data_IF_677898691358
#
_entry.id   IF_677898691358
#
_cell.length_a   1.000
_cell.length_b   1.000
_cell.length_c   1.000
_cell.angle_alpha   90.00
_cell.angle_beta   90.00
_cell.angle_gamma   90.00
#
_symmetry.space_group_name_H-M   'P 1'
#
loop_
_entity.id
_entity.type
_entity.pdbx_description
1 polymer ?
#
# COMPACT_ATOMS: atom_id res chain seq x y z
N UNK A 1 -6.36 5.33 -43.32
CA UNK A 1 -6.46 3.91 -43.06
C UNK A 1 -4.86 3.26 -43.19
N UNK A 2 -4.11 3.66 -44.11
CA UNK A 2 -2.61 3.06 -44.39
C UNK A 2 -2.39 2.70 -43.01
N UNK A 3 -1.80 3.70 -42.09
CA UNK A 3 -0.89 3.94 -40.98
C UNK A 3 -1.49 2.80 -39.80
N UNK A 4 -2.92 2.26 -39.82
CA UNK A 4 -2.96 1.28 -39.03
C UNK A 4 -2.58 -0.11 -39.90
N UNK A 5 -2.52 -0.30 -40.69
CA UNK A 5 -1.87 -1.52 -41.10
C UNK A 5 -0.42 -2.03 -41.05
N UNK A 6 0.44 -0.86 -41.34
CA UNK A 6 2.06 -0.95 -40.79
C UNK A 6 2.24 -1.31 -39.26
N UNK A 7 1.18 -0.70 -38.23
CA UNK A 7 1.34 -1.27 -36.77
C UNK A 7 1.27 -2.49 -36.38
N UNK A 8 0.30 -3.19 -37.42
CA UNK A 8 -0.03 -3.89 -36.94
C UNK A 8 0.68 -5.63 -37.76
N UNK A 9 1.12 -5.08 -38.45
CA UNK A 9 2.63 -6.03 -39.43
C UNK A 9 3.25 -5.82 -38.71
N UNK A 10 3.70 -5.10 -37.79
CA UNK A 10 5.01 -4.74 -36.76
C UNK A 10 4.57 -5.21 -35.51
N UNK A 11 3.88 -5.33 -35.37
CA UNK A 11 3.20 -6.40 -33.81
C UNK A 11 3.48 -7.79 -34.68
N UNK A 12 3.03 -8.06 -35.20
CA UNK A 12 2.74 -9.59 -35.89
C UNK A 12 4.60 -10.03 -36.43
N UNK A 13 5.51 -9.00 -36.65
CA UNK A 13 6.81 -9.55 -36.93
C UNK A 13 7.69 -9.59 -35.11
N UNK A 14 7.02 -8.53 -34.41
CA UNK A 14 7.98 -8.86 -33.07
C UNK A 14 7.43 -9.99 -32.15
N UNK A 15 6.10 -10.91 -32.71
CA UNK A 15 5.83 -12.38 -32.26
C UNK A 15 6.40 -13.42 -32.92
N UNK A 16 6.40 -13.52 -34.11
CA UNK A 16 7.81 -14.08 -34.89
C UNK A 16 9.56 -14.49 -34.30
N UNK A 17 9.72 -13.43 -33.90
CA UNK A 17 11.36 -13.04 -33.32
C UNK A 17 11.34 -13.52 -31.89
N UNK A 18 10.23 -13.29 -31.70
CA UNK A 18 10.67 -13.74 -29.49
C UNK A 18 10.83 -15.38 -29.19
N UNK A 19 12.26 -15.21 -29.08
CA UNK A 19 12.99 -16.23 -28.30
C UNK A 19 12.63 -15.66 -27.08
N UNK A 20 11.62 -17.46 -25.73
CA UNK A 20 11.77 -17.11 -24.92
C UNK A 20 13.56 -17.30 -24.50
N UNK A 21 13.68 -16.84 -23.14
CA UNK A 21 14.77 -16.82 -22.27
C UNK A 21 15.10 -17.89 -21.95
N UNK A 22 16.21 -18.84 -21.90
CA UNK A 22 16.23 -20.15 -21.50
C UNK A 22 16.11 -20.08 -20.02
N UNK A 23 15.81 -21.67 -19.56
CA UNK A 23 15.52 -21.30 -18.32
C UNK A 23 16.91 -20.88 -17.11
N UNK A 24 16.60 -20.93 -15.85
CA UNK A 24 17.70 -20.31 -15.44
C UNK A 24 18.20 -21.40 -15.17
N UNK A 25 19.85 -21.18 -15.31
CA UNK A 25 20.97 -22.69 -15.21
C UNK A 25 20.74 -22.91 -13.07
N UNK A 26 21.00 -24.07 -13.01
CA UNK A 26 21.18 -24.39 -10.99
C UNK A 26 22.72 -24.16 -11.00
N UNK A 27 22.44 -22.83 -10.85
CA UNK A 27 23.81 -22.42 -9.74
C UNK A 27 23.16 -21.41 -8.80
N UNK A 28 22.87 -21.98 -7.73
CA UNK A 28 22.48 -21.10 -6.26
C UNK A 28 21.34 -21.22 -5.97
N UNK A 29 20.76 -22.41 -5.40
CA UNK A 29 19.67 -22.31 -4.29
C UNK A 29 20.75 -20.98 -3.11
N UNK A 30 20.50 -19.95 -2.74
CA UNK A 30 20.64 -19.16 -1.98
C UNK A 30 19.17 -19.36 -1.55
N UNK A 31 19.20 -20.18 -0.13
CA UNK A 31 17.65 -20.11 0.55
C UNK A 31 17.23 -19.14 0.93
N UNK A 32 16.15 -19.12 0.01
CA UNK A 32 15.40 -17.15 0.28
C UNK A 32 14.59 -17.33 1.45
N UNK A 33 13.75 -18.37 1.91
CA UNK A 33 12.93 -18.68 3.16
C UNK A 33 13.94 -17.73 4.49
N UNK A 34 14.88 -18.36 4.33
CA UNK A 34 16.13 -18.45 5.45
C UNK A 34 16.32 -16.93 5.56
N UNK A 35 16.15 -15.56 4.21
CA UNK A 35 16.38 -14.64 4.75
C UNK A 35 15.03 -13.64 4.64
N UNK A 36 13.88 -14.22 4.45
CA UNK A 36 12.64 -13.38 4.85
C UNK A 36 12.10 -13.76 5.88
N UNK A 37 12.76 -15.13 6.85
CA UNK A 37 12.67 -15.57 8.09
C UNK A 37 13.52 -14.97 9.12
N UNK A 38 14.60 -14.25 8.69
CA UNK A 38 15.35 -13.41 9.26
C UNK A 38 15.00 -12.54 10.04
N UNK A 39 13.61 -11.68 9.09
CA UNK A 39 13.16 -10.13 9.67
C UNK A 39 12.26 -10.74 10.72
N UNK A 40 11.71 -11.81 10.03
CA UNK A 40 9.94 -12.27 10.44
C UNK A 40 10.10 -13.43 11.82
N UNK A 41 11.61 -13.35 12.37
CA UNK A 41 11.30 -14.51 13.27
C UNK A 41 11.36 -13.75 15.07
N UNK A 42 11.26 -12.09 14.65
CA UNK A 42 11.15 -11.42 15.51
C UNK A 42 9.83 -11.35 16.81
N UNK A 43 8.72 -11.75 16.43
CA UNK A 43 7.65 -11.63 16.74
C UNK A 43 6.40 -12.85 17.36
N UNK A 44 6.94 -14.58 16.85
CA UNK A 44 6.49 -15.38 17.08
C UNK A 44 7.24 -16.38 18.25
N UNK A 45 6.86 -16.27 19.65
CA UNK A 45 7.41 -17.30 19.76
C UNK A 45 7.53 -18.85 19.78
N UNK A 46 8.42 -18.93 18.68
CA UNK A 46 8.29 -20.26 18.20
C UNK A 46 8.10 -21.46 19.62
N UNK A 47 7.12 -21.69 19.95
CA UNK A 47 7.03 -22.86 21.06
C UNK A 47 5.28 -23.66 21.35
N UNK A 48 5.35 -24.21 20.14
CA UNK A 48 4.78 -25.17 19.38
C UNK A 48 5.02 -25.45 17.74
N UNK A 49 5.37 -26.78 17.68
CA UNK A 49 5.68 -27.36 16.35
C UNK A 49 3.49 -27.53 15.47
N UNK A 50 3.11 -26.49 15.84
CA UNK A 50 1.76 -26.42 15.36
C UNK A 50 1.66 -25.32 14.12
N UNK A 51 1.55 -26.32 13.38
CA UNK A 51 0.91 -25.01 11.78
C UNK A 51 -0.03 -23.92 12.19
N UNK A 52 0.60 -23.20 11.65
CA UNK A 52 0.06 -21.56 11.75
C UNK A 52 -1.59 -21.77 11.22
N UNK A 53 -2.47 -21.14 12.31
CA UNK A 53 -3.67 -21.54 11.62
C UNK A 53 -4.26 -20.54 10.69
N UNK A 54 -5.23 -21.47 9.67
CA UNK A 54 -5.21 -20.56 8.65
C UNK A 54 -6.83 -19.30 8.39
N UNK A 55 -6.42 -18.69 9.39
CA UNK A 55 -6.98 -17.13 10.00
C UNK A 55 -6.04 -15.78 10.53
N UNK A 56 -7.07 -14.91 10.22
CA UNK A 56 -6.47 -13.59 10.49
C UNK A 56 -6.33 -13.14 11.97
N UNK A 57 -6.71 -14.12 13.08
CA UNK A 57 -6.97 -13.92 14.38
C UNK A 57 -5.55 -13.27 14.81
N UNK A 58 -4.18 -13.91 14.93
CA UNK A 58 -3.12 -12.90 15.23
C UNK A 58 -3.11 -11.75 15.16
N UNK A 59 -3.69 -11.25 13.83
CA UNK A 59 -3.50 -9.29 13.72
C UNK A 59 -4.80 -8.80 15.03
N UNK A 60 -5.62 -9.73 15.04
CA UNK A 60 -6.93 -8.98 16.26
C UNK A 60 -6.09 -9.13 17.38
N UNK A 61 -5.35 -10.38 17.71
CA UNK A 61 -4.58 -10.72 18.91
C UNK A 61 -3.69 -9.51 19.34
N UNK A 62 -2.95 -9.04 18.14
CA UNK A 62 -1.55 -8.71 18.61
C UNK A 62 -2.00 -7.00 18.72
N UNK A 63 -2.26 -6.87 20.09
CA UNK A 63 -2.65 -4.83 20.14
C UNK A 63 -1.85 -3.74 20.19
N UNK A 64 -0.51 -4.21 19.74
CA UNK A 64 0.44 -3.29 19.11
C UNK A 64 0.29 -2.35 18.06
N UNK A 65 -0.38 -3.70 16.85
CA UNK A 65 -0.33 -2.75 15.50
C UNK A 65 -1.25 -1.65 15.42
N UNK A 66 -0.89 -0.89 15.22
CA UNK A 66 -1.45 0.63 14.33
C UNK A 66 -1.28 0.62 12.78
N UNK A 67 -0.54 0.33 12.40
CA UNK A 67 -0.32 -0.09 10.71
C UNK A 67 -0.77 -1.13 10.17
N UNK A 68 -1.78 -1.58 9.20
CA UNK A 68 -2.17 -2.52 8.64
C UNK A 68 -2.38 -2.50 6.73
N UNK A 69 -1.50 -2.83 6.50
CA UNK A 69 -1.45 -2.42 5.30
C UNK A 69 -2.07 -3.80 4.28
N UNK A 70 -3.16 -3.60 3.64
CA UNK A 70 -3.61 -4.85 2.43
C UNK A 70 -3.78 -4.34 1.12
N UNK A 71 -2.71 -5.46 0.51
CA UNK A 71 -2.58 -5.24 -0.91
C UNK A 71 -2.32 -6.53 -1.74
N UNK A 72 -2.42 -6.29 -3.10
CA UNK A 72 -2.64 -7.27 -3.86
C UNK A 72 -3.27 -7.30 -5.36
N UNK A 73 -2.22 -7.55 -6.50
CA UNK A 73 -2.64 -7.16 -8.07
C UNK A 73 -3.62 -7.60 -8.60
N UNK A 74 -4.75 -6.56 -8.64
CA UNK A 74 -5.69 -7.02 -9.63
C UNK A 74 -6.62 -7.81 -9.52
N UNK A 75 -8.02 -6.97 -9.18
CA UNK A 75 -9.23 -8.41 -9.06
C UNK A 75 -9.59 -8.99 -7.78
N UNK A 76 -8.64 -9.11 -7.23
CA UNK A 76 -8.54 -10.29 -5.87
C UNK A 76 -9.05 -10.02 -4.76
N UNK A 77 -10.04 -9.05 -4.77
CA UNK A 77 -11.05 -8.43 -3.46
C UNK A 77 -10.43 -8.08 -2.70
N UNK A 78 -9.21 -6.88 -2.65
CA UNK A 78 -8.23 -6.42 -1.70
C UNK A 78 -9.53 -5.23 -0.82
N UNK A 79 -10.27 -4.47 -1.32
CA UNK A 79 -10.86 -3.41 -0.85
C UNK A 79 -12.33 -4.42 0.35
N UNK A 80 -12.94 -5.49 -0.31
CA UNK A 80 -13.30 -6.24 0.16
C UNK A 80 -12.57 -7.14 1.81
N UNK A 81 -11.47 -7.35 1.53
CA UNK A 81 -10.71 -7.90 2.82
C UNK A 81 -10.09 -6.60 3.79
N UNK A 82 -10.25 -5.50 2.78
CA UNK A 82 -9.63 -4.40 4.05
C UNK A 82 -11.01 -4.16 4.64
N UNK A 83 -11.70 -3.67 4.21
CA UNK A 83 -13.49 -3.46 4.72
C UNK A 83 -13.34 -4.36 5.85
N UNK A 84 -13.52 -5.85 5.52
CA UNK A 84 -13.91 -6.69 6.71
C UNK A 84 -13.03 -7.12 7.53
N UNK A 85 -11.71 -6.88 7.26
CA UNK A 85 -10.59 -6.63 8.39
C UNK A 85 -10.82 -5.65 9.66
N UNK A 86 -11.19 -4.51 8.88
CA UNK A 86 -11.36 -3.25 9.47
C UNK A 86 -12.60 -3.54 10.84
N UNK A 87 -13.92 -4.05 9.92
CA UNK A 87 -14.84 -4.71 11.04
C UNK A 87 -14.50 -4.98 11.90
N UNK A 88 -13.76 -6.07 11.91
CA UNK A 88 -13.43 -7.44 12.75
C UNK A 88 -12.13 -6.88 13.63
N UNK A 89 -11.31 -5.56 13.64
CA UNK A 89 -10.94 -4.73 14.50
C UNK A 89 -11.62 -3.89 15.31
N UNK A 90 -12.52 -3.65 14.61
CA UNK A 90 -13.69 -2.39 15.01
C UNK A 90 -13.98 -3.27 16.21
N UNK A 91 -14.30 -4.63 16.66
CA UNK A 91 -14.66 -5.54 17.35
C UNK A 91 -13.70 -5.17 18.60
N UNK A 92 -12.73 -5.18 18.35
CA UNK A 92 -11.78 -5.80 19.55
C UNK A 92 -10.71 -3.95 19.80
N UNK A 93 -10.97 -3.10 19.14
CA UNK A 93 -9.87 -1.84 19.19
C UNK A 93 -11.25 -0.80 19.82
N UNK A 94 -10.28 0.31 20.10
CA UNK A 94 -11.34 1.67 20.49
C UNK A 94 -11.58 2.49 19.18
N UNK A 95 -10.31 2.59 18.58
CA UNK A 95 -10.79 3.27 17.19
C UNK A 95 -9.77 3.09 15.97
N UNK A 96 -10.89 2.96 15.06
CA UNK A 96 -10.16 2.25 13.84
C UNK A 96 -10.61 3.17 12.73
N UNK A 97 -9.45 3.00 11.97
CA UNK A 97 -9.84 4.35 10.67
C UNK A 97 -8.87 3.57 9.28
N UNK A 98 -9.89 2.97 8.59
CA UNK A 98 -9.76 2.73 6.88
C UNK A 98 -9.59 3.49 6.20
N UNK A 99 -8.67 3.76 5.76
CA UNK A 99 -8.11 4.71 4.70
C UNK A 99 -7.90 3.78 3.10
N UNK A 100 -8.40 4.51 2.20
CA UNK A 100 -8.33 3.83 0.84
C UNK A 100 -7.22 4.61 0.21
N UNK A 101 -6.60 4.04 -0.74
CA UNK A 101 -5.62 5.30 -1.33
C UNK A 101 -5.68 4.34 -3.01
N UNK A 102 -6.79 4.10 -3.18
CA UNK A 102 -7.33 3.27 -4.94
C UNK A 102 -8.02 4.09 -5.17
N UNK A 103 -7.21 4.94 -6.68
CA UNK A 103 -8.69 6.03 -7.43
C UNK A 103 -10.05 5.69 -7.62
N UNK A 104 -10.40 4.58 -7.62
CA UNK A 104 -11.81 3.54 -8.00
C UNK A 104 -12.70 3.69 -7.18
N UNK A 105 -12.48 4.41 -5.78
CA UNK A 105 -13.29 4.82 -4.93
C UNK A 105 -14.10 3.39 -4.26
N UNK A 106 -13.43 2.80 -4.17
CA UNK A 106 -13.84 1.24 -3.77
C UNK A 106 -15.01 1.06 -2.48
N UNK A 107 -13.83 1.97 -1.92
CA UNK A 107 -15.14 1.67 -0.17
C UNK A 107 -15.93 2.18 -0.16
N UNK A 108 -16.12 3.17 -0.83
CA UNK A 108 -17.59 3.83 -0.94
C UNK A 108 -18.49 3.14 -1.61
N UNK A 109 -18.59 2.07 -2.44
CA UNK A 109 -19.02 0.88 -3.10
C UNK A 109 -19.30 -0.08 -2.33
N UNK A 110 -18.43 -0.58 -1.18
CA UNK A 110 -18.35 -1.35 -0.55
C UNK A 110 -19.41 -1.22 0.63
N UNK A 111 -19.52 -0.08 1.93
CA UNK A 111 -20.17 0.38 2.48
C UNK A 111 -21.39 0.80 1.95
N UNK A 112 -21.55 0.82 0.79
CA UNK A 112 -23.00 1.80 0.29
C UNK A 112 -22.88 3.38 0.52
N UNK A 113 -22.09 3.99 1.47
CA UNK A 113 -21.48 4.86 1.83
C UNK A 113 -20.46 6.07 0.85
N UNK A 114 -21.09 7.08 0.79
CA UNK A 114 -20.21 7.77 0.22
C UNK A 114 -18.75 8.53 1.17
N UNK A 115 -17.59 8.07 0.69
CA UNK A 115 -16.65 8.43 1.62
C UNK A 115 -15.79 9.30 0.47
N UNK A 116 -15.28 10.18 1.49
CA UNK A 116 -13.79 11.43 0.40
C UNK A 116 -12.76 12.19 1.47
N UNK A 117 -12.14 13.07 1.29
CA UNK A 117 -11.05 13.33 1.66
C UNK A 117 -10.94 13.16 3.73
N UNK A 118 -12.24 13.86 4.09
CA UNK A 118 -12.85 13.84 5.69
C UNK A 118 -12.50 12.49 6.31
N UNK A 119 -12.06 12.14 7.21
CA UNK A 119 -12.65 10.72 8.03
C UNK A 119 -14.42 10.77 8.47
N UNK A 120 -14.80 9.87 8.06
CA UNK A 120 -16.18 9.74 7.99
C UNK A 120 -16.37 8.43 8.81
N UNK A 121 -17.60 8.48 9.98
CA UNK A 121 -18.25 7.40 10.84
C UNK A 121 -18.74 6.24 9.52
N UNK A 122 -18.65 5.22 9.74
CA UNK A 122 -19.02 3.98 9.08
C UNK A 122 -20.46 3.77 9.79
N UNK A 123 -21.68 3.90 8.79
CA UNK A 123 -22.98 3.63 9.28
C UNK A 123 -23.04 2.67 9.83
N UNK A 124 -23.64 2.40 11.16
CA UNK A 124 -24.02 1.18 12.16
C UNK A 124 -22.60 0.59 12.76
N UNK A 125 -21.90 1.28 12.79
CA UNK A 125 -19.96 1.15 13.80
C UNK A 125 -19.99 2.50 14.90
N UNK A 126 -19.48 2.66 15.81
CA UNK A 126 -19.38 3.46 16.44
C UNK A 126 -17.71 3.65 16.74
N UNK A 127 -16.94 3.02 16.28
CA UNK A 127 -15.49 3.54 16.36
C UNK A 127 -14.55 3.30 14.88
N UNK A 128 -15.15 2.78 13.84
CA UNK A 128 -15.33 2.38 12.83
C UNK A 128 -15.28 4.01 11.94
N UNK A 129 -14.31 4.47 11.76
CA UNK A 129 -14.09 5.44 10.26
C UNK A 129 -13.74 4.86 8.93
N UNK A 130 -13.67 5.33 7.53
CA UNK A 130 -13.60 4.98 6.60
C UNK A 130 -13.34 6.92 5.76
N UNK A 131 -12.21 7.03 5.10
CA UNK A 131 -11.94 8.24 4.11
C UNK A 131 -11.26 7.72 3.03
N UNK A 132 -11.28 8.01 1.88
CA UNK A 132 -11.09 8.11 0.41
C UNK A 132 -9.61 9.11 0.16
N UNK A 133 -8.83 8.69 -0.05
CA UNK A 133 -7.69 9.63 -0.41
C UNK A 133 -6.94 9.70 -2.10
N UNK A 134 -7.01 10.58 -2.68
CA UNK A 134 -6.33 10.50 -3.82
C UNK A 134 -5.23 11.86 -3.98
N UNK A 135 -3.85 10.71 -4.02
CA UNK A 135 -2.74 11.63 -4.02
C UNK A 135 -2.44 12.09 -5.00
N UNK A 136 -3.07 12.23 -6.62
CA UNK A 136 -2.75 13.07 -7.68
C UNK A 136 -3.73 14.36 -6.95
N UNK A 137 -5.21 14.04 -6.87
CA UNK A 137 -5.28 15.15 -6.55
C UNK A 137 -5.17 16.60 -5.39
N UNK A 138 -4.72 16.03 -4.58
CA UNK A 138 -4.16 16.62 -3.51
C UNK A 138 -3.32 17.96 -3.72
N UNK A 139 -2.19 17.46 -4.67
CA UNK A 139 -0.89 18.69 -5.06
C UNK A 139 -1.47 19.37 -6.20
N UNK A 140 -2.52 19.45 -7.10
CA UNK A 140 -3.39 20.32 -7.82
C UNK A 140 -4.03 20.91 -6.93
N UNK A 141 -4.52 21.34 -5.83
CA UNK A 141 -5.13 21.92 -4.83
C UNK A 141 -4.07 22.35 -4.24
N UNK A 142 -3.07 22.25 -3.50
CA UNK A 142 -2.20 22.88 -2.99
C UNK A 142 -1.22 23.59 -3.61
N UNK A 143 -1.08 23.61 -5.04
CA UNK A 143 -0.50 24.32 -6.21
C UNK A 143 -1.42 25.25 -6.57
N UNK A 144 -2.63 24.74 -6.56
CA UNK A 144 -3.88 26.30 -6.65
C UNK A 144 -3.82 27.02 -5.61
N UNK A 145 -3.71 26.64 -4.56
CA UNK A 145 -3.67 27.10 -3.07
C UNK A 145 -2.38 28.29 -3.09
N UNK A 146 -1.24 27.96 -3.51
CA UNK A 146 -0.23 28.73 -3.54
C UNK A 146 -0.72 30.25 -4.67
N UNK A 147 -1.00 29.89 -5.57
CA UNK A 147 -1.72 30.42 -7.00
C UNK A 147 -2.46 31.68 -6.40
N UNK A 148 -3.18 32.01 -5.74
CA UNK A 148 -3.93 32.55 -5.53
C UNK A 148 -3.38 34.11 -4.70
N UNK A 149 -2.31 33.68 -3.71
CA UNK A 149 -1.62 34.44 -3.10
C UNK A 149 -0.11 35.53 -4.15
N UNK A 150 -0.28 34.77 -5.72
CA UNK A 150 1.10 35.19 -6.16
C UNK A 150 0.66 36.00 -7.26
N UNK A 151 -0.18 36.74 -7.26
CA UNK A 151 -0.81 37.75 -8.48
C UNK A 151 -0.35 38.87 -8.53
N UNK A 152 0.56 39.52 -7.26
CA UNK A 152 1.30 40.53 -7.30
C UNK A 152 2.83 41.34 -6.99
N UNK A 153 3.44 40.39 -7.77
CA UNK A 153 5.03 40.46 -7.84
C UNK A 153 5.70 39.74 -9.30
N UNK A 154 5.50 41.18 -10.16
CA UNK A 154 6.39 41.52 -11.10
C UNK A 154 6.91 40.39 -12.04
N UNK A 155 6.80 41.21 -13.41
CA UNK A 155 7.07 40.08 -14.71
C UNK A 155 8.67 39.43 -14.87
N UNK A 156 9.52 39.79 -13.86
CA UNK A 156 11.18 39.28 -13.91
C UNK A 156 10.96 38.59 -12.19
N UNK A 157 10.45 38.44 -11.62
CA UNK A 157 11.11 37.84 -10.26
C UNK A 157 10.18 36.20 -10.37
N UNK A 158 9.41 35.69 -10.98
CA UNK A 158 9.15 34.35 -10.79
C UNK A 158 9.91 33.22 -11.05
N UNK A 159 11.00 33.55 -11.64
CA UNK A 159 11.66 32.70 -12.82
C UNK A 159 13.01 31.76 -11.61
N UNK A 160 13.61 32.71 -10.51
CA UNK A 160 14.90 32.09 -9.79
C UNK A 160 14.64 31.40 -8.57
N UNK A 161 13.11 31.26 -7.82
CA UNK A 161 12.51 30.09 -7.11
C UNK A 161 12.12 29.28 -6.77
N UNK A 162 10.83 29.35 -7.27
CA UNK A 162 9.86 28.90 -8.03
C UNK A 162 10.11 27.96 -8.56
N UNK A 163 11.06 27.97 -9.81
CA UNK A 163 11.58 27.25 -10.94
C UNK A 163 12.56 26.44 -10.65
N UNK A 164 13.25 27.27 -9.57
CA UNK A 164 13.87 26.31 -8.80
C UNK A 164 13.64 25.14 -7.74
N UNK A 165 12.68 24.99 -6.72
CA UNK A 165 11.90 24.37 -6.36
C UNK A 165 11.43 23.31 -7.15
N UNK A 166 10.71 23.96 -8.22
CA UNK A 166 9.62 22.96 -9.29
C UNK A 166 10.88 22.04 -10.34
N UNK A 167 11.92 22.57 -10.53
CA UNK A 167 12.94 22.07 -11.12
C UNK A 167 13.77 20.74 -10.36
N UNK A 168 13.77 21.59 -8.72
CA UNK A 168 14.06 20.18 -7.53
C UNK A 168 13.48 18.97 -7.28
N UNK A 169 12.06 19.51 -7.52
CA UNK A 169 10.85 18.84 -7.48
C UNK A 169 10.63 17.33 -9.08
N UNK A 170 11.17 18.19 -9.93
CA UNK A 170 11.08 17.51 -11.33
C UNK A 170 12.47 16.77 -11.40
N UNK A 171 13.79 16.77 -10.55
CA UNK A 171 14.76 16.29 -10.31
C UNK A 171 14.49 15.10 -9.67
N UNK A 172 14.01 14.83 -8.50
CA UNK A 172 13.62 13.59 -7.82
C UNK A 172 12.29 13.01 -8.25
N UNK A 173 12.01 12.16 -9.48
CA UNK A 173 11.34 10.91 -9.39
C UNK A 173 10.39 10.53 -8.39
N UNK A 174 8.68 11.08 -7.98
CA UNK A 174 8.59 10.34 -7.42
C UNK A 174 7.99 11.38 -5.61
N UNK A 175 8.29 12.69 -5.83
CA UNK A 175 8.77 13.86 -4.81
C UNK A 175 6.96 13.81 -4.51
N UNK A 176 6.29 14.24 -5.67
CA UNK A 176 5.23 14.82 -5.67
C UNK A 176 3.78 14.09 -4.98
N UNK A 177 3.99 12.20 -5.08
CA UNK A 177 3.25 11.87 -4.28
C UNK A 177 3.68 11.07 -2.79
N UNK A 178 5.19 11.27 -2.46
CA UNK A 178 5.56 11.58 -1.37
C UNK A 178 5.27 12.94 -0.59
N UNK A 179 5.59 13.87 -0.88
CA UNK A 179 4.65 14.98 -0.51
C UNK A 179 3.07 15.05 -0.24
N UNK A 180 2.22 14.05 -1.10
CA UNK A 180 0.96 14.12 -0.73
C UNK A 180 0.60 12.82 0.08
N UNK A 181 1.43 11.89 0.12
CA UNK A 181 1.47 11.17 1.39
C UNK A 181 2.01 11.70 2.59
N UNK A 182 3.00 12.39 2.83
CA UNK A 182 3.31 13.28 4.39
C UNK A 182 2.15 14.15 4.91
N UNK A 183 1.46 14.31 4.18
CA UNK A 183 0.20 15.65 4.22
C UNK A 183 -0.40 14.11 4.94
N UNK A 184 -0.84 13.35 4.33
CA UNK A 184 -2.06 11.96 4.32
C UNK A 184 -1.32 11.64 6.29
N UNK A 185 -0.02 11.46 6.01
CA UNK A 185 0.31 10.61 7.35
C UNK A 185 0.29 11.82 8.40
N UNK A 186 0.55 13.21 8.16
CA UNK A 186 0.63 14.13 9.43
C UNK A 186 -0.90 14.65 9.51
N UNK A 187 -2.05 14.12 8.74
CA UNK A 187 -3.43 14.78 8.73
C UNK A 187 -4.21 13.15 9.90
N UNK A 188 -3.66 12.11 9.28
CA UNK A 188 -3.94 10.82 10.22
C UNK A 188 -3.26 10.71 11.69
N UNK A 189 -1.86 11.00 11.95
CA UNK A 189 -1.56 11.27 13.36
C UNK A 189 -2.23 12.36 14.16
N UNK A 190 -2.75 13.46 13.28
CA UNK A 190 -3.70 14.29 14.58
C UNK A 190 -4.86 13.70 14.62
N UNK A 191 -5.37 12.54 14.51
CA UNK A 191 -6.72 12.14 14.33
C UNK A 191 -6.70 11.21 15.71
N UNK A 192 -5.32 10.75 15.95
CA UNK A 192 -5.35 9.47 17.22
C UNK A 192 -5.74 8.11 17.26
N UNK A 193 -6.35 7.59 15.91
CA UNK A 193 -7.05 6.13 15.93
C UNK A 193 -6.20 5.59 16.29
N UNK A 194 -6.30 4.15 17.29
CA UNK A 194 -5.91 3.15 17.78
C UNK A 194 -5.17 2.29 16.59
N UNK A 195 -5.81 2.13 15.63
CA UNK A 195 -5.31 1.12 14.38
C UNK A 195 -5.73 1.69 13.33
N UNK A 196 -5.28 1.94 12.17
CA UNK A 196 -5.40 2.01 10.64
C UNK A 196 -5.26 1.76 9.69
N UNK A 197 -6.15 0.90 8.79
CA UNK A 197 -6.01 0.16 7.69
C UNK A 197 -5.48 0.75 6.19
N UNK A 198 -4.71 0.57 5.81
CA UNK A 198 -4.60 0.94 4.44
C UNK A 198 -4.96 0.21 3.10
N UNK A 199 -5.93 0.51 2.90
CA UNK A 199 -6.41 -0.48 1.36
C UNK A 199 -5.50 0.49 0.64
N UNK A 200 -4.71 -0.54 -0.08
CA UNK A 200 -3.77 0.04 -1.07
C UNK A 200 -4.59 0.26 -2.44
N UNK A 201 -3.41 0.58 -3.24
CA UNK A 201 -3.55 0.81 -4.92
C UNK A 201 -2.89 -0.15 -5.43
N UNK A 202 -3.10 -0.77 -6.64
CA UNK A 202 -2.76 -1.85 -6.95
C UNK A 202 -1.17 -2.10 -7.05
N UNK A 203 -0.60 -3.40 -6.75
CA UNK A 203 1.00 -3.43 -5.74
C UNK A 203 1.86 -2.24 -6.41
N UNK A 204 2.35 -1.93 -7.81
CA UNK A 204 3.53 -1.34 -8.53
C UNK A 204 3.37 -0.07 -7.66
N UNK A 205 2.42 0.45 -7.01
CA UNK A 205 2.26 2.03 -6.82
C UNK A 205 2.35 2.17 -5.00
N UNK A 206 2.03 0.75 -4.72
CA UNK A 206 1.97 0.60 -3.49
C UNK A 206 3.37 0.61 -2.48
N UNK A 207 4.25 0.05 -2.94
CA UNK A 207 5.02 -0.51 -2.28
C UNK A 207 6.32 0.41 -2.79
N UNK A 208 5.99 1.63 -3.68
CA UNK A 208 6.31 3.03 -3.74
C UNK A 208 6.03 3.37 -2.62
N UNK A 209 5.01 3.79 -1.99
CA UNK A 209 4.15 4.01 -0.99
C UNK A 209 4.98 3.75 0.46
N UNK A 210 5.46 2.90 0.15
CA UNK A 210 6.12 2.21 1.41
C UNK A 210 7.57 2.58 1.94
N UNK A 211 8.71 2.69 0.08
CA UNK A 211 9.62 3.47 0.16
C UNK A 211 9.58 4.96 0.40
N UNK A 212 8.67 5.55 -0.01
CA UNK A 212 8.33 6.85 0.37
C UNK A 212 9.61 7.76 1.50
N UNK A 213 9.30 7.60 2.42
CA UNK A 213 9.98 7.76 3.52
C UNK A 213 11.51 7.84 3.34
N UNK A 214 12.17 6.52 3.05
CA UNK A 214 13.35 6.74 2.73
C UNK A 214 14.05 7.55 1.45
N UNK A 215 13.09 7.95 0.67
CA UNK A 215 13.66 8.97 -0.49
C UNK A 215 13.51 10.58 0.14
N UNK A 216 12.13 10.77 0.58
CA UNK A 216 12.37 11.65 1.42
C UNK A 216 13.26 12.29 2.41
N UNK A 217 13.65 10.98 3.06
CA UNK A 217 15.04 11.58 3.83
C UNK A 217 16.15 12.01 3.18
N UNK A 218 16.45 10.85 1.79
CA UNK A 218 17.68 11.35 1.39
C UNK A 218 17.70 12.58 0.34
N UNK A 219 16.23 12.66 -0.01
CA UNK A 219 16.27 14.25 -0.48
C UNK A 219 16.36 15.56 0.44
N UNK A 220 15.69 15.55 1.53
CA UNK A 220 15.94 16.08 2.37
C UNK A 220 17.57 15.94 3.10
N UNK A 221 17.78 15.01 3.26
CA UNK A 221 19.52 15.25 3.71
C UNK A 221 20.16 15.91 1.98
N UNK A 222 19.74 16.01 1.00
CA UNK A 222 20.45 16.64 0.05
C UNK A 222 20.50 18.15 0.22
N UNK A 223 19.29 18.66 0.53
CA UNK A 223 18.68 19.59 0.25
C UNK A 223 19.46 20.38 2.03
N UNK A 224 19.52 19.68 2.92
CA UNK A 224 19.99 20.60 4.21
C UNK A 224 22.00 20.32 3.57
N UNK A 225 22.43 19.79 2.86
CA UNK A 225 23.79 19.86 3.19
C UNK A 225 23.98 20.55 1.39
N UNK A 226 23.14 20.82 0.70
CA UNK A 226 23.76 22.42 -0.18
C UNK A 226 23.02 23.32 0.06
N UNK A 227 22.39 23.33 1.40
CA UNK A 227 21.80 24.89 2.32
C UNK A 227 23.58 25.04 2.81
N UNK A 228 23.58 24.29 3.75
CA UNK A 228 24.57 24.04 4.67
C UNK A 228 26.46 25.03 3.61
N UNK A 229 26.33 24.33 2.73
CA UNK A 229 27.10 24.54 1.30
C UNK A 229 27.37 26.06 0.93
N UNK A 230 25.89 26.27 0.18
CA UNK A 230 25.58 27.28 -0.08
C UNK A 230 25.20 28.83 0.58
N UNK A 231 24.88 28.50 1.26
CA UNK A 231 24.25 29.13 2.71
C UNK A 231 24.78 30.56 3.00
N UNK A 232 26.19 30.65 2.76
CA UNK A 232 26.64 31.58 3.11
C UNK A 232 26.91 32.61 2.31
N UNK A 233 26.99 31.63 1.02
CA UNK A 233 26.52 32.52 -0.45
C UNK A 233 25.43 33.22 -0.90
N UNK A 234 24.34 32.52 -0.48
CA UNK A 234 23.04 33.07 -0.33
C UNK A 234 22.52 34.34 0.32
N UNK A 235 22.78 34.00 1.83
CA UNK A 235 22.57 35.03 2.77
C UNK A 235 23.54 36.37 2.05
N UNK A 236 24.68 36.20 1.32
CA UNK A 236 25.70 37.27 1.02
C UNK A 236 24.31 38.04 -0.03
N UNK A 237 23.90 37.54 -0.69
CA UNK A 237 23.04 37.46 -1.83
C UNK A 237 22.10 38.21 -2.00
N UNK A 238 21.09 37.54 -0.56
CA UNK A 238 19.99 38.00 -0.13
C UNK A 238 19.94 39.05 0.45
N UNK A 239 20.85 39.57 1.13
CA UNK A 239 21.12 40.76 2.05
C UNK A 239 20.63 40.31 3.50
N UNK A 240 21.48 41.42 4.13
CA UNK A 240 21.08 41.00 5.78
C UNK A 240 19.65 40.74 6.11
N UNK A 241 18.68 41.26 5.57
CA UNK A 241 17.52 40.52 6.35
C UNK A 241 16.87 38.94 6.06
N UNK A 242 17.70 38.00 4.69
CA UNK A 242 17.54 36.53 4.26
C UNK A 242 16.24 36.42 4.18
N UNK A 243 15.60 37.89 3.14
CA UNK A 243 14.37 37.39 3.23
C UNK A 243 14.37 37.04 1.17
N UNK A 244 13.61 35.95 1.09
CA UNK A 244 13.34 35.46 -0.40
C UNK A 244 11.83 36.69 -1.03
N UNK A 245 12.55 37.01 -2.33
CA UNK A 245 11.52 37.80 -2.72
C UNK A 245 10.13 37.75 -2.32
N UNK A 246 9.34 36.59 -1.94
CA UNK A 246 8.29 36.04 -1.92
C UNK A 246 8.13 36.86 0.07
N UNK A 247 9.02 37.47 0.54
CA UNK A 247 9.09 37.58 1.89
C UNK A 247 8.86 36.40 2.76
N UNK A 248 9.07 35.17 2.46
CA UNK A 248 9.30 34.33 3.37
C UNK A 248 11.17 34.15 3.59
N UNK A 249 11.33 33.93 5.60
CA UNK A 249 12.30 33.64 5.84
C UNK A 249 13.03 32.54 5.38
N UNK A 250 14.08 32.05 5.02
CA UNK A 250 14.86 31.22 4.69
C UNK A 250 15.13 30.42 5.82
N UNK A 251 15.06 30.56 7.16
CA UNK A 251 15.18 30.10 8.35
C UNK A 251 13.24 29.19 8.31
N UNK A 252 12.62 29.53 8.74
CA UNK A 252 11.21 29.09 8.75
C UNK A 252 10.69 28.16 7.59
N UNK A 253 11.27 28.51 6.55
CA UNK A 253 11.55 27.37 5.67
C UNK A 253 12.02 26.03 6.09
N UNK A 254 13.28 26.11 6.68
CA UNK A 254 13.97 25.14 7.21
C UNK A 254 13.46 24.24 8.24
N UNK A 255 12.84 25.39 9.33
CA UNK A 255 12.11 24.50 10.42
C UNK A 255 11.30 23.70 9.90
N UNK A 256 10.16 24.27 8.86
CA UNK A 256 9.47 23.55 8.55
C UNK A 256 9.68 22.02 7.77
N UNK A 257 10.71 22.16 6.65
CA UNK A 257 11.69 21.13 6.63
C UNK A 257 11.81 20.01 7.27
N UNK A 258 12.95 20.58 8.54
CA UNK A 258 12.93 19.53 9.57
C UNK A 258 11.76 18.78 10.43
N UNK A 259 10.90 19.31 10.40
CA UNK A 259 9.60 19.49 11.33
C UNK A 259 9.19 17.73 10.63
N UNK A 260 9.30 18.22 8.92
CA UNK A 260 8.68 17.35 7.88
C UNK A 260 9.74 16.64 8.42
N UNK A 261 10.77 16.07 8.12
CA UNK A 261 12.14 15.29 7.88
C UNK A 261 11.57 14.20 8.88
N UNK A 262 11.11 14.70 10.72
CA UNK A 262 11.37 14.30 12.01
C UNK A 262 10.08 13.49 11.22
N UNK A 263 9.09 13.96 11.16
CA UNK A 263 7.64 13.10 11.17
C UNK A 263 7.90 12.15 9.99
N UNK A 264 8.50 12.36 8.90
CA UNK A 264 8.54 11.11 7.80
C UNK A 264 9.84 9.99 8.93
N UNK A 265 11.03 10.35 8.94
CA UNK A 265 11.61 9.37 10.06
C UNK A 265 10.85 8.37 11.06
N UNK A 266 9.91 9.30 11.57
CA UNK A 266 9.28 8.34 12.79
C UNK A 266 8.44 7.27 12.12
N UNK A 267 7.91 7.90 11.00
CA UNK A 267 6.76 6.67 10.40
C UNK A 267 7.66 5.84 9.80
N UNK A 268 8.90 6.03 9.26
CA UNK A 268 9.70 4.93 8.74
C UNK A 268 10.24 4.28 9.22
N UNK A 269 10.27 4.41 10.40
CA UNK A 269 10.77 3.26 11.65
C UNK A 269 9.41 2.80 12.69
N UNK A 270 8.64 3.24 12.28
CA UNK A 270 7.25 2.64 12.72
C UNK A 270 6.79 1.48 11.64
N UNK A 271 6.71 2.04 10.83
CA UNK A 271 6.74 0.82 9.30
C UNK A 271 7.69 -0.15 9.33
N UNK A 272 8.75 -0.09 9.88
CA UNK A 272 9.86 -1.26 10.06
C UNK A 272 9.33 -2.01 11.42
N UNK A 273 8.99 -1.89 12.35
CA UNK A 273 8.63 -2.20 13.47
C UNK A 273 7.77 -2.96 13.08
N UNK A 274 7.76 -4.83 13.37
CA UNK A 274 7.05 -6.04 13.12
C UNK A 274 5.81 -6.11 14.32
N UNK A 275 6.29 -5.28 15.62
CA UNK A 275 5.39 -5.06 16.51
C UNK A 275 4.14 -3.71 16.23
N UNK A 276 4.53 -2.60 15.40
CA UNK A 276 3.75 -1.89 15.59
C UNK A 276 3.16 -2.00 13.93
N UNK A 277 3.66 -2.44 13.11
CA UNK A 277 3.02 -2.37 11.40
C UNK A 277 3.05 -3.89 10.77
N UNK A 278 2.28 -4.16 9.80
CA UNK A 278 2.19 -5.53 9.46
C UNK A 278 1.53 -4.96 7.58
N UNK A 279 1.97 -6.30 6.96
CA UNK A 279 1.17 -6.22 5.75
C UNK A 279 0.46 -7.85 5.47
N UNK A 280 -1.23 -7.57 4.51
CA UNK A 280 -1.76 -8.47 4.38
C UNK A 280 -1.39 -8.68 3.25
N UNK A 281 -1.22 -9.83 2.58
CA UNK A 281 -1.49 -10.02 1.01
C UNK A 281 -2.72 -10.67 0.88
N UNK A 282 -3.21 -9.93 -0.47
CA UNK A 282 -4.28 -10.46 -0.88
C UNK A 282 -4.35 -11.46 -2.92
N UNK A 283 -4.86 -12.00 -2.42
CA UNK A 283 -4.54 -12.67 -3.95
C UNK A 283 -5.46 -14.12 -4.21
N UNK A 284 -5.37 -14.74 -5.52
CA UNK A 284 -6.30 -15.95 -5.52
C UNK A 284 -5.45 -16.91 -6.09
N UNK A 285 -5.82 -17.80 -6.18
CA UNK A 285 -5.38 -19.21 -6.90
C UNK A 285 -4.72 -19.49 -8.42
N UNK A 286 -4.34 -18.61 -8.24
CA UNK A 286 -3.65 -18.39 -10.10
C UNK A 286 -2.15 -18.66 -10.11
N UNK A 287 -1.75 -18.86 -11.57
CA UNK A 287 -0.22 -18.67 -11.46
C UNK A 287 0.35 -17.63 -11.69
N UNK A 288 -0.42 -16.25 -12.36
CA UNK A 288 -0.10 -15.66 -11.98
C UNK A 288 -0.15 -14.04 -10.46
N UNK A 289 -0.76 -14.74 -10.02
CA UNK A 289 -1.74 -14.42 -8.95
C UNK A 289 -0.46 -14.64 -7.70
N UNK A 290 -0.03 -15.64 -7.72
CA UNK A 290 1.03 -16.71 -6.89
C UNK A 290 2.36 -16.17 -7.27
N UNK A 291 2.95 -15.65 -8.37
CA UNK A 291 4.38 -15.02 -8.57
C UNK A 291 4.16 -13.86 -8.75
N UNK A 292 2.92 -12.77 -8.53
CA UNK A 292 3.42 -11.45 -7.89
C UNK A 292 2.80 -11.43 -6.70
N UNK A 293 2.30 -12.35 -5.86
CA UNK A 293 2.34 -12.05 -4.81
C UNK A 293 3.84 -12.88 -3.97
N UNK A 294 4.23 -13.16 -4.70
CA UNK A 294 5.90 -13.70 -4.25
C UNK A 294 6.72 -12.56 -4.31
N UNK A 295 6.57 -12.21 -5.53
CA UNK A 295 7.22 -10.85 -5.96
C UNK A 295 7.30 -9.96 -4.69
N UNK A 296 6.03 -9.93 -4.31
CA UNK A 296 5.61 -8.58 -3.36
C UNK A 296 6.34 -9.11 -2.17
N UNK A 297 6.32 -10.00 -1.48
CA UNK A 297 6.52 -10.50 -0.62
C UNK A 297 8.43 -10.37 -0.54
N UNK A 298 8.75 -10.78 -1.62
CA UNK A 298 10.41 -10.02 -1.56
C UNK A 298 10.42 -8.57 -1.53
N UNK A 299 9.40 -8.20 -2.33
CA UNK A 299 9.99 -6.15 -2.40
C UNK A 299 9.51 -6.13 -0.41
N UNK A 300 8.85 -6.50 0.08
CA UNK A 300 8.52 -5.77 1.51
C UNK A 300 9.42 -6.56 2.40
N UNK A 301 9.82 -7.78 1.98
CA UNK A 301 10.94 -7.67 2.89
C UNK A 301 12.46 -7.17 2.88
N UNK A 302 12.85 -6.50 1.55
CA UNK A 302 13.83 -5.76 0.98
C UNK A 302 13.68 -4.25 1.72
N UNK A 303 12.24 -3.95 2.25
CA UNK A 303 11.82 -2.64 3.15
C UNK A 303 11.84 -2.97 4.67
N UNK A 304 12.10 -4.10 4.78
CA UNK A 304 12.05 -4.78 6.43
C UNK A 304 10.51 -4.16 7.05
N UNK A 305 9.90 -4.50 5.79
CA UNK A 305 8.06 -4.65 6.88
C UNK A 305 7.76 -5.63 7.11
N UNK A 306 7.16 -5.74 8.02
CA UNK A 306 6.72 -7.27 8.16
C UNK A 306 5.55 -7.76 7.39
N UNK A 307 5.28 -8.86 6.99
CA UNK A 307 4.16 -9.81 6.30
C UNK A 307 4.46 -11.06 6.94
N UNK A 308 2.99 -11.56 7.74
CA UNK A 308 2.81 -13.09 7.79
C UNK A 308 1.57 -13.11 7.90
N UNK A 309 0.75 -12.82 7.07
CA UNK A 309 -0.47 -12.72 6.40
C UNK A 309 -0.91 -13.07 4.91
N UNK A 310 -1.28 -14.30 4.47
CA UNK A 310 -2.29 -14.29 3.28
C UNK A 310 -3.51 -14.80 2.87
N UNK A 311 -4.07 -13.73 2.37
CA UNK A 311 -5.38 -14.22 2.21
C UNK A 311 -5.99 -14.69 0.79
N UNK A 312 -6.43 -16.25 -0.10
CA UNK A 312 -6.49 -16.24 -1.20
C UNK A 312 -8.24 -16.12 -0.71
N UNK A 313 -8.38 -15.15 -1.98
CA UNK A 313 -9.95 -15.04 -2.13
C UNK A 313 -10.15 -16.20 -3.86
N UNK A 314 -11.45 -16.03 -3.47
CA UNK A 314 -12.13 -16.63 -4.82
C UNK A 314 -11.91 -18.13 -4.42
N UNK A 315 -11.97 -18.69 -4.04
CA UNK A 315 -12.15 -20.01 -3.96
C UNK A 315 -13.12 -21.06 -3.98
N UNK A 316 -12.96 -21.83 -5.38
CA UNK A 316 -14.47 -22.52 -5.77
C UNK A 316 -14.72 -23.50 -4.64
N UNK A 317 -15.82 -23.91 -3.76
CA UNK A 317 -16.00 -25.48 -2.89
C UNK A 317 -17.34 -25.96 -4.04
N UNK A 318 -17.40 -26.21 -4.93
CA UNK A 318 -18.38 -26.75 -5.54
C UNK A 318 -18.62 -27.99 -4.74
N UNK A 319 -20.12 -28.62 -4.64
CA UNK A 319 -20.52 -29.68 -3.67
C UNK A 319 -20.11 -30.87 -4.41
N UNK A 320 -19.83 -31.88 -3.62
CA UNK A 320 -19.34 -33.35 -4.04
C UNK A 320 -20.15 -33.74 -5.18
N UNK A 321 -21.50 -34.03 -5.72
CA UNK A 321 -22.07 -33.82 -6.57
C UNK A 321 -22.45 -33.02 -7.27
N UNK A 322 -21.84 -31.90 -7.63
CA UNK A 322 -21.90 -31.29 -8.44
C UNK A 322 -21.43 -31.27 -9.85
N UNK A 323 -22.35 -31.47 -10.73
CA UNK A 323 -21.88 -31.60 -12.26
C UNK A 323 -21.74 -30.64 -13.23
N UNK A 324 -21.42 -29.10 -12.63
CA UNK A 324 -21.24 -28.75 -14.02
C UNK A 324 -19.32 -28.72 -13.60
N UNK A 325 -19.26 -29.23 -15.13
CA UNK A 325 -17.74 -29.18 -15.44
C UNK A 325 -16.79 -28.59 -15.45
N UNK A 326 -16.81 -26.77 -15.94
CA UNK A 326 -16.24 -25.71 -15.60
C UNK A 326 -15.82 -25.78 -14.33
N UNK A 327 -16.72 -25.31 -13.10
CA UNK A 327 -16.52 -25.56 -11.64
C UNK A 327 -15.64 -26.17 -11.16
N UNK A 328 -15.74 -27.72 -11.75
CA UNK A 328 -14.71 -29.04 -11.24
C UNK A 328 -13.15 -28.67 -11.41
N UNK A 329 -13.38 -28.29 -13.25
CA UNK A 329 -12.13 -28.07 -13.67
C UNK A 329 -11.28 -26.83 -13.04
N UNK A 330 -12.10 -25.52 -12.83
CA UNK A 330 -11.72 -25.08 -12.57
C UNK A 330 -10.55 -25.04 -10.83
N UNK A 331 -12.09 -25.83 -10.12
CA UNK A 331 -11.31 -26.21 -8.94
C UNK A 331 -10.34 -26.82 -8.82
N UNK A 332 -9.92 -27.63 -9.70
CA UNK A 332 -8.82 -28.62 -9.67
C UNK A 332 -7.65 -27.66 -10.16
N UNK A 333 -7.68 -26.71 -10.82
CA UNK A 333 -6.60 -25.54 -11.20
C UNK A 333 -6.54 -25.30 -9.98
N UNK A 334 -7.76 -24.47 -9.09
CA UNK A 334 -7.24 -24.00 -7.98
C UNK A 334 -6.04 -23.80 -7.08
N UNK A 335 -6.73 -25.63 -6.70
CA UNK A 335 -6.36 -26.32 -6.05
C UNK A 335 -4.67 -26.93 -5.81
N UNK A 336 -4.63 -27.34 -7.67
CA UNK A 336 -3.02 -27.05 -7.45
C UNK A 336 -1.87 -25.94 -6.86
N UNK A 337 -2.60 -24.53 -7.41
CA UNK A 337 -2.15 -22.77 -7.05
C UNK A 337 -2.10 -22.96 -5.33
N UNK A 338 -3.00 -23.54 -4.84
CA UNK A 338 -3.40 -23.61 -2.96
C UNK A 338 -2.49 -24.18 -2.57
N UNK A 339 -2.52 -25.63 -3.24
CA UNK A 339 -1.71 -26.09 -2.48
C UNK A 339 -0.28 -26.06 -2.64
N UNK A 340 0.01 -25.05 -3.73
CA UNK A 340 1.86 -24.27 -3.72
C UNK A 340 1.67 -23.52 -2.41
N UNK A 341 0.57 -22.50 -2.26
CA UNK A 341 0.87 -21.80 -1.55
C UNK A 341 1.17 -22.46 -0.06
N UNK A 342 0.12 -23.10 0.37
CA UNK A 342 0.97 -24.06 1.29
C UNK A 342 2.07 -24.71 2.15
N UNK A 343 2.24 -25.19 1.07
CA UNK A 343 3.86 -25.70 0.63
C UNK A 343 4.62 -24.55 0.79
N UNK A 344 4.91 -23.43 0.27
CA UNK A 344 5.38 -22.52 0.03
C UNK A 344 5.47 -21.63 1.78
N UNK A 345 4.39 -21.33 2.17
CA UNK A 345 4.42 -20.46 3.16
C UNK A 345 3.81 -20.75 4.49
N UNK A 346 2.82 -22.27 4.02
CA UNK A 346 2.19 -22.61 5.64
C UNK A 346 2.90 -22.15 6.84
N UNK A 347 4.04 -22.65 6.96
CA UNK A 347 4.85 -22.82 8.16
C UNK A 347 5.06 -21.29 8.86
N UNK A 348 5.30 -20.16 7.87
CA UNK A 348 5.55 -18.72 8.31
C UNK A 348 4.48 -17.94 8.32
N UNK A 349 3.30 -18.77 7.69
CA UNK A 349 2.40 -17.18 7.10
C UNK A 349 0.84 -17.32 7.37
N UNK A 350 -0.16 -17.39 8.15
CA UNK A 350 -1.48 -17.28 8.28
C UNK A 350 -1.99 -17.34 6.71
N UNK A 351 -2.46 -18.43 6.19
CA UNK A 351 -2.96 -18.51 4.89
C UNK A 351 -4.43 -18.57 5.33
N UNK A 352 -5.15 -17.50 4.80
CA UNK A 352 -6.52 -17.43 5.13
C UNK A 352 -7.06 -18.03 3.84
N UNK A 353 -8.48 -18.98 3.73
CA UNK A 353 -9.17 -19.34 2.66
C UNK A 353 -10.03 -19.05 2.41
N UNK A 354 -10.59 -17.85 1.26
CA UNK A 354 -11.84 -17.57 1.27
C UNK A 354 -12.69 -17.85 0.09
N UNK A 355 -13.67 -18.33 0.19
CA UNK A 355 -14.50 -19.37 -0.69
C UNK A 355 -15.52 -17.51 -1.40
N UNK A 356 -15.41 -18.39 -2.82
CA UNK A 356 -16.23 -17.30 -3.86
C UNK A 356 -17.63 -17.65 -3.60
N UNK A 357 -18.40 -16.24 -3.17
CA UNK A 357 -19.83 -16.08 -2.83
C UNK A 357 -20.07 -15.92 -4.00
N UNK A 358 -21.47 -16.05 -4.04
CA UNK A 358 -22.97 -16.58 -5.26
C UNK A 358 -23.51 -14.56 -5.25
N UNK A 359 -23.24 -13.83 -4.36
CA UNK A 359 -23.64 -12.49 -4.54
C UNK A 359 -22.60 -11.71 -4.14
N UNK A 360 -22.19 -10.53 -4.68
CA UNK A 360 -21.53 -9.15 -4.29
C UNK A 360 -21.87 -9.04 -2.76
N UNK A 361 -20.28 -8.59 -2.19
CA UNK A 361 -19.99 -8.89 -0.69
C UNK A 361 -20.28 -6.89 -0.93
N UNK A 362 -21.74 -6.61 -0.92
CA UNK A 362 -21.84 -5.15 -0.53
C UNK A 362 -22.55 -4.79 0.32
N UNK A 363 -22.61 -3.25 1.37
CA UNK A 363 -23.31 -2.76 2.21
C UNK A 363 -22.84 -4.04 3.49
N UNK A 364 -22.96 -3.02 4.78
CA UNK A 364 -22.31 -3.57 5.92
C UNK A 364 -23.18 -5.30 6.22
N UNK A 365 -24.11 -5.85 6.40
CA UNK A 365 -24.54 -7.06 6.15
C UNK A 365 -23.58 -7.97 5.72
N UNK A 366 -23.65 -7.55 4.51
CA UNK A 366 -22.76 -9.03 4.05
C UNK A 366 -21.33 -8.60 4.35
N UNK A 367 -20.64 -7.33 4.41
CA UNK A 367 -19.09 -7.32 4.76
C UNK A 367 -19.11 -8.21 5.98
N UNK A 368 -19.93 -7.87 7.43
CA UNK A 368 -19.81 -8.39 8.12
C UNK A 368 -19.85 -9.72 8.69
N UNK A 369 -20.80 -10.53 7.61
CA UNK A 369 -21.03 -11.71 7.33
C UNK A 369 -19.51 -12.49 7.02
N UNK A 370 -18.89 -11.50 5.78
CA UNK A 370 -17.89 -12.10 4.81
C UNK A 370 -16.59 -11.80 5.73
N UNK A 371 -16.31 -11.24 6.74
CA UNK A 371 -15.80 -10.76 7.93
C UNK A 371 -15.42 -11.70 8.60
N UNK A 372 -16.41 -12.83 8.81
CA UNK A 372 -16.31 -13.86 10.10
C UNK A 372 -15.57 -15.21 9.52
N UNK A 373 -15.48 -15.18 7.83
CA UNK A 373 -14.59 -16.45 7.19
C UNK A 373 -12.83 -15.57 6.96
N UNK A 374 -12.65 -14.56 7.90
CA UNK A 374 -11.35 -14.27 8.19
C UNK A 374 -10.89 -14.70 9.27
N UNK A 375 -11.50 -14.60 10.49
CA UNK A 375 -11.06 -14.91 11.50
C UNK A 375 -11.51 -16.51 12.23
N UNK A 376 -12.96 -17.59 11.47
CA UNK A 376 -13.48 -18.59 11.55
C UNK A 376 -13.53 -19.08 9.97
N UNK A 377 -12.34 -20.79 10.13
CA UNK A 377 -12.12 -20.85 8.66
C UNK A 377 -13.26 -21.45 8.31
N UNK A 378 -13.44 -21.28 6.93
CA UNK A 378 -14.45 -22.17 5.79
C UNK A 378 -14.05 -23.13 5.82
N UNK A 379 -15.72 -23.53 6.34
CA UNK A 379 -16.21 -25.16 5.88
C UNK A 379 -16.78 -25.51 5.12
N UNK A 380 -16.49 -26.41 3.78
CA UNK A 380 -17.37 -26.05 2.65
C UNK A 380 -19.18 -26.70 2.99
N UNK A 381 -19.96 -26.27 2.93
CA UNK A 381 -21.33 -27.27 2.99
C UNK A 381 -20.86 -29.02 2.08
N UNK A 382 -21.43 -29.75 2.86
CA UNK A 382 -20.79 -31.16 1.98
C UNK A 382 -21.75 -31.73 1.23
#
# INVERSE_FOLDING_TARGET
MENNYQWTQQQQQQQLDYQPPPPPHEQGEIDVAAAAMSSSAAVISADDGSALEPTLQSLLDQRSLRWIFVGGKGGVGKTTTSCSLAIQLARVRRSVLLISTDPAHNLSDAFSQKFGKEARLVHGFDNLSAMEIDPNGSMQDLLAGQGEDADDASPMGGAGIGGMMQDLAFAIPGIDEAMSFAEVLKQVKSLSYETIIFDTAPTGHTLRFLQFPSVLEKALAKVSQLSSQYGPLLNGFLGSNGALPNGQNLNDMMEKLESLRETISEVNTQFKDAQLTTFVCVCIAEFLSLYETERMIQELASYGIDTHCIVVNQLLFPKKASDCEQCNARRKMQKKYLDQYEELYAEDFNVAKMPLLVDEVRGKEKLEKFSELLIRPYVPPE
#
